data_IF_405531949463
#
_entry.id   IF_405531949463
#
_cell.length_a   1.000
_cell.length_b   1.000
_cell.length_c   1.000
_cell.angle_alpha   90.00
_cell.angle_beta   90.00
_cell.angle_gamma   90.00
#
_symmetry.space_group_name_H-M   'P 1'
#
loop_
_entity.id
_entity.type
_entity.pdbx_description
1 polymer ?
#
# COMPACT_ATOMS: atom_id res chain seq x y z
N UNK A 1 39.16 -3.43 64.48
CA UNK A 1 39.85 -3.68 63.51
C UNK A 1 39.41 -4.05 62.34
N UNK A 2 39.19 -3.84 60.94
CA UNK A 2 38.63 -4.78 59.55
C UNK A 2 37.22 -4.06 59.74
N UNK A 3 36.96 -2.96 58.51
CA UNK A 3 37.58 -2.61 56.88
C UNK A 3 36.09 -2.74 55.89
N UNK A 4 35.38 -1.79 55.62
CA UNK A 4 34.54 -1.47 54.41
C UNK A 4 35.33 -2.00 53.37
N UNK A 5 34.71 -2.98 52.82
CA UNK A 5 34.83 -2.83 51.31
C UNK A 5 33.70 -3.35 50.59
N UNK A 6 32.82 -2.23 49.67
CA UNK A 6 32.39 -2.78 48.76
C UNK A 6 32.85 -3.05 47.31
N UNK A 7 32.29 -4.24 46.88
CA UNK A 7 33.47 -4.20 45.39
C UNK A 7 32.18 -5.66 44.50
N UNK A 8 31.24 -5.04 43.63
CA UNK A 8 30.62 -5.44 42.38
C UNK A 8 31.12 -6.67 41.67
N UNK A 9 30.45 -7.77 42.06
CA UNK A 9 31.19 -8.44 40.73
C UNK A 9 30.22 -9.32 40.15
N UNK A 10 29.65 -8.42 38.70
CA UNK A 10 29.25 -9.69 37.20
C UNK A 10 28.21 -10.32 37.50
N UNK A 11 26.78 -9.30 37.62
CA UNK A 11 25.82 -10.51 36.60
C UNK A 11 25.62 -9.80 35.18
N UNK A 12 26.09 -10.24 34.54
CA UNK A 12 25.76 -10.12 33.09
C UNK A 12 24.88 -10.65 32.88
N UNK A 13 24.01 -9.12 32.50
CA UNK A 13 22.73 -9.10 31.42
C UNK A 13 23.14 -9.27 30.44
N UNK A 14 22.58 -10.66 29.83
CA UNK A 14 22.37 -11.31 28.29
C UNK A 14 21.44 -10.10 27.88
N UNK A 15 21.69 -8.98 27.27
CA UNK A 15 20.45 -8.17 26.51
C UNK A 15 20.48 -8.71 25.19
N UNK A 16 19.75 -9.44 25.28
CA UNK A 16 18.77 -10.23 23.75
C UNK A 16 18.32 -9.05 23.63
N UNK A 17 18.63 -8.68 22.59
CA UNK A 17 18.56 -7.26 21.69
C UNK A 17 17.48 -8.04 20.60
N UNK A 18 16.31 -7.96 20.90
CA UNK A 18 15.12 -8.58 20.41
C UNK A 18 15.16 -7.54 18.97
N UNK A 19 15.61 -8.10 17.70
CA UNK A 19 15.21 -6.86 16.86
C UNK A 19 13.75 -6.80 16.48
N UNK A 20 12.94 -6.20 16.95
CA UNK A 20 12.14 -6.48 16.25
C UNK A 20 11.73 -6.06 14.97
N UNK A 21 11.47 -7.29 14.09
CA UNK A 21 11.85 -6.58 12.40
C UNK A 21 10.15 -5.98 12.39
N UNK A 22 10.44 -4.63 11.95
CA UNK A 22 8.97 -3.95 11.90
C UNK A 22 8.73 -4.66 10.61
N UNK A 23 7.51 -5.28 10.39
CA UNK A 23 6.87 -5.46 9.44
C UNK A 23 6.72 -4.59 8.72
N UNK A 24 7.24 -4.51 7.34
CA UNK A 24 7.27 -3.68 6.28
C UNK A 24 5.93 -3.63 5.57
N UNK A 25 4.74 -3.35 6.47
CA UNK A 25 3.78 -2.96 6.18
C UNK A 25 3.61 -1.73 5.13
N UNK A 26 2.76 -2.18 4.26
CA UNK A 26 2.52 -1.17 2.74
C UNK A 26 1.94 -0.11 3.34
N UNK A 27 2.62 1.01 3.49
CA UNK A 27 2.35 2.62 3.62
C UNK A 27 1.71 2.80 2.88
N UNK A 28 -0.15 3.07 2.61
CA UNK A 28 -1.16 3.79 1.42
C UNK A 28 -0.88 5.48 1.61
N UNK A 29 -0.32 5.62 0.90
CA UNK A 29 -0.43 7.47 0.27
C UNK A 29 -1.60 7.95 -0.56
N UNK A 30 -2.73 7.28 -0.70
CA UNK A 30 -3.87 7.68 -1.62
C UNK A 30 -5.09 6.72 -0.75
N UNK A 31 -6.55 6.96 -1.40
CA UNK A 31 -7.39 6.47 -1.14
C UNK A 31 -8.59 6.92 -2.37
N UNK A 32 -8.95 5.92 -2.61
CA UNK A 32 -10.14 5.68 -4.17
C UNK A 32 -11.20 5.48 -2.53
N UNK A 33 -12.04 6.56 -3.24
CA UNK A 33 -14.23 6.59 -2.50
C UNK A 33 -14.45 6.34 -3.57
N UNK A 34 -15.22 4.79 -3.60
CA UNK A 34 -15.65 4.50 -4.57
C UNK A 34 -17.13 4.96 -4.50
N UNK A 35 -18.20 5.09 -5.89
CA UNK A 35 -19.79 5.06 -5.71
C UNK A 35 -20.29 4.68 -5.08
N UNK A 36 -20.56 3.35 -4.68
CA UNK A 36 -21.02 2.17 -4.07
C UNK A 36 -20.57 2.44 -2.19
N UNK A 37 -19.85 3.96 -1.79
CA UNK A 37 -19.85 4.30 -0.63
C UNK A 37 -18.23 3.36 -0.24
N UNK A 38 -17.61 2.70 -0.63
CA UNK A 38 -16.34 2.12 -0.30
C UNK A 38 -15.28 2.68 -0.12
N UNK A 39 -14.57 3.29 0.88
CA UNK A 39 -13.34 3.70 0.35
C UNK A 39 -12.21 2.47 0.92
N UNK A 40 -11.43 2.42 -0.17
CA UNK A 40 -9.99 1.45 -0.61
C UNK A 40 -9.25 2.72 -0.16
N UNK A 41 -7.89 2.29 0.60
CA UNK A 41 -6.17 2.74 0.80
C UNK A 41 -5.33 2.02 -0.53
N UNK A 42 -4.73 2.90 -0.69
CA UNK A 42 -4.07 2.55 -1.92
C UNK A 42 -2.44 3.00 -1.73
N UNK A 43 -1.75 2.61 -2.23
CA UNK A 43 -0.22 2.96 -2.14
C UNK A 43 0.31 2.75 -3.66
N UNK A 44 0.34 4.47 -4.36
CA UNK A 44 0.70 4.88 -5.55
C UNK A 44 2.20 4.78 -5.51
N UNK A 45 2.60 4.47 -6.65
CA UNK A 45 4.53 4.38 -6.81
C UNK A 45 4.77 5.88 -7.04
N UNK A 46 6.00 6.51 -7.10
CA UNK A 46 6.65 7.52 -6.96
C UNK A 46 6.30 8.09 -8.50
N UNK A 47 6.50 7.10 -9.20
CA UNK A 47 6.44 7.20 -10.59
C UNK A 47 5.01 7.07 -11.37
N UNK A 48 4.46 6.75 -11.09
CA UNK A 48 2.52 6.39 -11.19
C UNK A 48 2.79 5.14 -12.10
N UNK A 49 3.34 4.35 -11.85
CA UNK A 49 3.52 2.82 -12.68
C UNK A 49 3.05 2.00 -12.14
N UNK A 50 2.58 1.48 -10.54
CA UNK A 50 1.87 1.24 -9.99
C UNK A 50 0.81 1.79 -8.90
N UNK A 51 -0.51 0.99 -8.71
CA UNK A 51 -1.49 1.15 -7.72
C UNK A 51 -1.39 -0.37 -6.72
N UNK A 52 -1.11 0.00 -5.58
CA UNK A 52 -1.25 -1.21 -4.77
C UNK A 52 -2.28 -1.35 -3.71
N UNK A 53 -3.11 -2.10 -3.87
CA UNK A 53 -4.58 -2.07 -2.88
C UNK A 53 -4.35 -3.43 -1.65
N UNK A 54 -4.67 -3.17 -0.52
CA UNK A 54 -4.29 -4.33 0.24
C UNK A 54 -5.60 -4.39 1.55
N UNK A 55 -6.14 -5.72 0.67
CA UNK A 55 -7.50 -6.59 1.11
C UNK A 55 -7.13 -6.63 2.42
N UNK A 56 -7.55 -6.30 3.19
CA UNK A 56 -7.07 -6.86 4.74
C UNK A 56 -8.46 -7.84 5.06
N UNK A 57 -8.63 -8.92 4.52
CA UNK A 57 -9.58 -9.71 5.28
C UNK A 57 -8.66 -10.37 6.88
N UNK A 58 -9.52 -10.71 7.61
CA UNK A 58 -8.84 -10.99 8.73
C UNK A 58 -8.15 -12.38 8.84
N UNK A 59 -7.78 -13.00 7.69
CA UNK A 59 -6.78 -14.39 7.80
C UNK A 59 -5.98 -14.08 6.51
N UNK A 60 -6.10 -13.14 5.40
CA UNK A 60 -5.33 -13.20 4.31
C UNK A 60 -5.08 -11.21 4.12
N UNK A 61 -3.65 -11.04 3.93
CA UNK A 61 -3.51 -9.92 3.22
C UNK A 61 -3.21 -10.40 1.61
N UNK A 62 -4.02 -10.44 0.91
CA UNK A 62 -4.44 -10.39 -0.29
C UNK A 62 -3.83 -8.70 -1.10
N UNK A 63 -2.22 -9.03 -1.27
CA UNK A 63 -2.16 -7.76 -2.52
C UNK A 63 -2.39 -7.57 -3.53
N UNK A 64 -3.20 -6.53 -4.04
CA UNK A 64 -3.55 -6.54 -5.23
C UNK A 64 -2.51 -5.22 -6.12
N UNK A 65 -1.74 -5.95 -7.09
CA UNK A 65 -0.79 -4.51 -7.66
C UNK A 65 -1.63 -4.63 -8.96
N UNK A 66 -1.80 -3.65 -9.18
CA UNK A 66 -2.30 -2.95 -10.54
C UNK A 66 -1.27 -1.88 -11.51
N UNK A 67 -0.75 -2.46 -12.59
CA UNK A 67 0.37 -2.29 -13.26
C UNK A 67 0.24 -1.32 -14.14
N UNK A 68 0.51 -0.03 -14.73
CA UNK A 68 0.85 0.69 -15.87
C UNK A 68 1.03 0.31 -16.71
N UNK A 69 -0.09 -0.12 -18.20
CA UNK A 69 0.28 -0.51 -19.61
C UNK A 69 0.61 1.01 -20.53
N UNK A 70 1.64 0.59 -20.39
CA UNK A 70 2.96 1.57 -21.24
C UNK A 70 2.45 1.68 -22.55
N UNK A 71 2.17 3.15 -23.34
CA UNK A 71 1.74 2.95 -24.79
C UNK A 71 0.39 3.09 -24.90
N UNK A 72 -0.39 2.75 -23.94
CA UNK A 72 -2.29 2.97 -23.74
C UNK A 72 -2.85 3.68 -23.09
N UNK A 73 -1.79 5.14 -22.40
CA UNK A 73 -1.99 6.30 -21.77
C UNK A 73 -2.35 7.34 -23.18
N UNK A 74 -3.76 7.98 -22.53
CA UNK A 74 -4.16 8.95 -23.49
C UNK A 74 -3.91 10.41 -22.72
N UNK A 75 -4.15 11.94 -23.62
CA UNK A 75 -3.80 13.16 -22.54
C UNK A 75 -4.71 13.15 -21.32
N UNK A 76 -5.13 12.58 -21.51
CA UNK A 76 -6.35 12.42 -20.20
C UNK A 76 -6.67 11.55 -18.82
N UNK A 77 -6.13 10.49 -19.50
CA UNK A 77 -6.12 8.97 -18.88
C UNK A 77 -5.16 8.36 -19.07
N UNK A 78 -4.41 7.37 -17.70
CA UNK A 78 -3.42 5.98 -17.96
C UNK A 78 -4.85 4.54 -17.46
N UNK A 79 -3.99 3.88 -18.09
CA UNK A 79 -4.41 2.78 -17.82
C UNK A 79 -3.82 1.42 -16.90
N UNK A 80 -4.48 0.83 -16.02
CA UNK A 80 -3.71 -0.17 -15.38
C UNK A 80 -4.09 -1.51 -15.49
N UNK A 81 -3.78 -2.56 -15.69
CA UNK A 81 -3.61 -3.95 -15.25
C UNK A 81 -3.99 -4.56 -13.47
N UNK A 82 -5.01 -5.09 -13.59
CA UNK A 82 -4.82 -5.78 -12.69
C UNK A 82 -3.91 -7.49 -12.55
N UNK A 83 -2.85 -7.18 -12.17
CA UNK A 83 -1.75 -8.36 -12.14
C UNK A 83 -1.61 -9.84 -12.17
N UNK A 84 -2.73 -10.50 -10.89
CA UNK A 84 -3.22 -11.48 -10.64
C UNK A 84 -5.12 -11.77 -11.63
N UNK A 85 -5.48 -10.47 -12.21
CA UNK A 85 -6.60 -10.71 -12.85
C UNK A 85 -7.29 -9.62 -13.74
N UNK A 86 -6.07 -9.76 -15.20
CA UNK A 86 -6.07 -9.15 -16.50
C UNK A 86 -7.29 -8.19 -17.15
N UNK A 87 -8.61 -9.35 -16.84
CA UNK A 87 -9.48 -8.85 -17.59
C UNK A 87 -10.49 -7.47 -16.56
N UNK A 88 -10.15 -7.31 -15.37
CA UNK A 88 -10.49 -6.28 -14.38
C UNK A 88 -8.93 -5.34 -14.53
N UNK A 89 -9.59 -4.17 -14.48
CA UNK A 89 -8.22 -2.84 -14.77
C UNK A 89 -9.33 -1.21 -14.52
N UNK A 90 -8.14 -1.28 -14.20
CA UNK A 90 -8.20 0.25 -13.43
C UNK A 90 -7.75 1.97 -15.21
N UNK A 91 -8.99 2.72 -15.21
CA UNK A 91 -8.77 3.90 -15.38
C UNK A 91 -8.70 4.75 -14.82
N UNK A 92 -7.00 5.56 -14.77
CA UNK A 92 -7.20 6.84 -13.73
C UNK A 92 -7.06 8.10 -14.80
N UNK A 93 -7.85 8.89 -14.35
CA UNK A 93 -7.98 10.23 -15.40
C UNK A 93 -7.36 11.38 -14.57
N UNK A 94 -7.48 12.51 -15.14
CA UNK A 94 -6.85 13.96 -14.95
C UNK A 94 -8.19 14.04 -13.82
N UNK A 95 -7.70 15.24 -12.36
CA UNK A 95 -8.66 15.11 -11.40
C UNK A 95 -8.58 14.31 -10.54
N UNK A 96 -8.23 12.88 -10.70
CA UNK A 96 -8.61 11.74 -10.29
C UNK A 96 -9.33 11.01 -9.88
N UNK A 97 -10.29 11.15 -10.97
CA UNK A 97 -11.06 10.62 -11.65
C UNK A 97 -10.83 8.88 -11.75
N UNK A 98 -11.90 7.59 -11.12
CA UNK A 98 -11.00 6.30 -11.47
C UNK A 98 -12.47 5.39 -12.17
N UNK A 99 -12.23 4.80 -12.97
CA UNK A 99 -13.34 4.26 -13.11
C UNK A 99 -12.55 2.56 -13.55
N UNK A 100 -13.47 1.58 -12.51
CA UNK A 100 -13.08 -0.12 -12.60
C UNK A 100 -13.76 -0.43 -13.33
N UNK A 101 -13.01 -1.34 -14.39
CA UNK A 101 -13.46 -2.34 -15.73
C UNK A 101 -13.25 -3.67 -14.97
N UNK A 102 -14.08 -4.57 -16.04
CA UNK A 102 -14.58 -5.76 -15.46
C UNK A 102 -14.78 -6.21 -16.95
N UNK A 103 -14.18 -6.85 -17.99
CA UNK A 103 -14.48 -7.72 -19.42
C UNK A 103 -14.96 -6.57 -20.37
N UNK A 104 -13.99 -5.28 -19.68
CA UNK A 104 -14.18 -4.32 -21.01
C UNK A 104 -15.76 -3.18 -20.56
N UNK A 105 -16.34 -3.68 -19.48
CA UNK A 105 -17.32 -2.37 -19.05
C UNK A 105 -16.65 -2.06 -17.81
N UNK A 106 -17.18 -0.81 -17.77
CA UNK A 106 -17.67 -0.40 -16.34
C UNK A 106 -18.29 -0.46 -15.11
N UNK A 107 -17.90 -0.99 -14.28
CA UNK A 107 -18.35 -2.26 -12.94
C UNK A 107 -18.31 -0.63 -11.34
N UNK A 108 -17.21 0.22 -11.44
CA UNK A 108 -17.53 1.30 -10.61
C UNK A 108 -16.95 2.23 -11.18
N UNK A 109 -17.66 3.39 -10.38
CA UNK A 109 -17.11 4.76 -10.52
C UNK A 109 -16.07 5.51 -8.91
N UNK A 110 -14.51 6.11 -9.18
CA UNK A 110 -14.20 6.53 -7.95
C UNK A 110 -13.64 7.77 -8.31
N UNK A 111 -12.61 8.07 -7.06
CA UNK A 111 -12.35 9.32 -6.93
C UNK A 111 -11.36 9.16 -5.83
N UNK A 112 -10.19 8.89 -6.67
CA UNK A 112 -8.53 9.06 -6.14
C UNK A 112 -8.26 10.37 -5.09
N UNK A 113 -7.98 10.37 -3.99
CA UNK A 113 -7.15 11.38 -3.39
C UNK A 113 -5.78 10.95 -3.15
N UNK A 114 -5.17 11.91 -3.32
CA UNK A 114 -3.65 11.31 -2.52
C UNK A 114 -3.27 12.18 -1.30
N UNK A 115 -2.73 11.97 -0.25
CA UNK A 115 -2.23 12.52 0.62
C UNK A 115 -0.63 12.43 1.28
N UNK A 116 0.05 12.25 0.15
CA UNK A 116 1.61 12.03 0.33
C UNK A 116 2.46 13.11 0.02
N UNK A 117 3.48 13.55 -0.03
CA UNK A 117 3.97 14.55 -0.75
C UNK A 117 5.32 13.21 -1.51
N UNK A 118 5.12 13.49 -2.91
CA UNK A 118 5.96 12.55 -4.06
C UNK A 118 7.69 12.93 -3.42
#
# INVERSE_FOLDING_TARGET
>A
MKVFVLFLLIFSSLTITGCATSSNAIQANGTILWSNGVVEKVRISPSNEHFVFLHQRMYSSQVIVYSRIFGASTSECEFYVNEPKPEVRLTVCHEGEVELLENGAVINLGQLTVYGDF
#
